data_IF_666523792297
#
_entry.id   IF_666523792297
#
_cell.length_a   1.000
_cell.length_b   1.000
_cell.length_c   1.000
_cell.angle_alpha   90.00
_cell.angle_beta   90.00
_cell.angle_gamma   90.00
#
_symmetry.space_group_name_H-M   'P 1'
#
loop_
_entity.id
_entity.type
_entity.pdbx_description
1 polymer ?
#
# COMPACT_ATOMS: atom_id res chain seq x y z
N UNK A 1 -20.63 -10.33 -6.56
CA UNK A 1 -20.31 -8.99 -7.50
C UNK A 1 -19.54 -8.13 -6.64
N UNK A 2 -18.20 -8.19 -7.63
CA UNK A 2 -17.19 -6.84 -6.79
C UNK A 2 -17.89 -5.35 -7.03
N UNK A 3 -17.68 -5.02 -6.06
CA UNK A 3 -17.71 -3.62 -5.90
C UNK A 3 -17.40 -2.91 -6.85
N UNK A 4 -18.36 -2.21 -7.43
CA UNK A 4 -18.74 -0.95 -8.30
C UNK A 4 -18.38 0.41 -7.85
N UNK A 5 -17.94 1.61 -8.78
CA UNK A 5 -17.73 3.30 -8.14
C UNK A 5 -17.72 3.69 -9.60
N UNK A 6 -18.18 4.78 -9.23
CA UNK A 6 -18.43 5.71 -10.71
C UNK A 6 -17.19 6.65 -10.28
N UNK A 7 -16.16 6.33 -11.38
CA UNK A 7 -14.73 7.47 -11.62
C UNK A 7 -15.38 8.75 -12.76
N UNK A 8 -15.23 9.58 -12.61
CA UNK A 8 -15.73 10.92 -13.28
C UNK A 8 -13.85 11.57 -13.54
N UNK A 9 -14.43 11.93 -14.40
CA UNK A 9 -13.70 12.72 -15.28
C UNK A 9 -14.13 14.30 -15.90
N UNK A 10 -13.60 15.21 -15.83
CA UNK A 10 -14.51 16.97 -16.26
C UNK A 10 -15.03 16.67 -17.71
N UNK A 11 -15.87 16.69 -18.14
CA UNK A 11 -16.01 16.78 -19.62
C UNK A 11 -16.68 15.80 -20.32
N UNK A 12 -16.07 14.40 -19.07
CA UNK A 12 -16.20 13.08 -19.91
C UNK A 12 -17.65 12.31 -18.90
N UNK A 13 -18.70 11.49 -19.31
CA UNK A 13 -19.31 10.23 -18.75
C UNK A 13 -18.96 9.83 -17.49
N UNK A 14 -19.19 8.90 -16.48
CA UNK A 14 -18.62 8.66 -14.86
C UNK A 14 -18.82 7.00 -15.91
N UNK A 15 -17.58 6.45 -15.42
CA UNK A 15 -17.24 5.25 -15.77
C UNK A 15 -17.33 4.46 -14.84
N UNK A 16 -18.52 3.77 -14.68
CA UNK A 16 -18.43 2.22 -13.68
C UNK A 16 -17.63 1.45 -13.76
N UNK A 17 -16.14 1.29 -12.81
CA UNK A 17 -15.34 0.47 -12.12
C UNK A 17 -15.37 -0.68 -11.11
N UNK A 18 -14.59 -1.70 -11.33
CA UNK A 18 -14.36 -2.26 -10.08
C UNK A 18 -12.81 -2.42 -10.19
N UNK A 19 -12.33 -2.55 -8.88
CA UNK A 19 -10.77 -3.08 -8.18
C UNK A 19 -10.99 -4.61 -8.69
N UNK A 20 -10.01 -5.01 -9.57
CA UNK A 20 -9.30 -6.57 -9.35
C UNK A 20 -8.09 -6.48 -8.61
N UNK A 21 -8.34 -7.16 -7.42
CA UNK A 21 -6.49 -7.48 -7.17
C UNK A 21 -5.83 -7.96 -7.49
N UNK A 22 -4.10 -7.45 -7.38
CA UNK A 22 -3.47 -7.71 -8.09
C UNK A 22 -2.22 -8.17 -7.42
N UNK A 23 -1.98 -9.43 -7.15
CA UNK A 23 -0.66 -9.49 -5.90
C UNK A 23 0.32 -10.37 -6.93
N UNK A 24 1.49 -10.12 -5.66
CA UNK A 24 2.69 -11.01 -6.52
C UNK A 24 2.73 -12.74 -6.13
N UNK A 25 1.65 -13.23 -5.41
CA UNK A 25 1.39 -14.41 -5.38
C UNK A 25 0.52 -15.15 -6.11
N UNK A 26 -0.42 -13.90 -7.22
CA UNK A 26 -0.55 -14.17 -8.76
C UNK A 26 0.15 -14.38 -9.91
N UNK A 27 1.12 -13.59 -9.65
CA UNK A 27 2.25 -13.99 -10.73
C UNK A 27 3.75 -14.91 -10.73
N UNK A 28 3.59 -15.30 -8.96
CA UNK A 28 5.05 -16.25 -9.03
C UNK A 28 4.81 -17.41 -7.82
N UNK A 29 3.02 -17.47 -7.65
CA UNK A 29 2.53 -18.00 -7.31
C UNK A 29 2.65 -17.81 -5.57
N UNK A 30 2.37 -18.69 -4.85
CA UNK A 30 2.71 -18.82 -3.35
C UNK A 30 2.89 -20.18 -2.66
N UNK A 31 4.04 -20.27 -1.82
CA UNK A 31 4.34 -21.27 -0.92
C UNK A 31 3.51 -21.28 0.69
N UNK A 32 2.61 -22.29 0.59
CA UNK A 32 2.03 -22.42 2.11
C UNK A 32 2.64 -23.61 2.72
N UNK A 33 2.56 -23.52 4.13
CA UNK A 33 3.25 -24.33 5.15
C UNK A 33 1.74 -24.92 5.67
N UNK A 34 1.38 -26.10 5.56
CA UNK A 34 0.48 -26.84 6.04
C UNK A 34 1.23 -27.89 7.05
N UNK A 35 0.50 -28.38 8.09
CA UNK A 35 0.82 -29.21 8.86
C UNK A 35 -0.36 -30.29 8.63
N UNK A 36 0.00 -31.52 8.92
CA UNK A 36 -0.58 -32.70 8.99
C UNK A 36 -0.54 -33.84 9.89
N UNK A 37 -1.58 -34.32 10.30
CA UNK A 37 -1.16 -35.59 11.30
C UNK A 37 -0.94 -36.87 10.28
N UNK A 38 -0.46 -37.75 10.40
CA UNK A 38 -0.03 -39.30 9.67
C UNK A 38 -1.42 -39.64 9.01
N UNK A 39 -1.98 -39.81 9.47
CA UNK A 39 -3.75 -39.87 8.71
C UNK A 39 -4.38 -38.76 7.57
N UNK A 40 -3.47 -37.88 7.58
CA UNK A 40 -3.21 -37.22 6.67
C UNK A 40 -4.57 -35.63 6.94
N UNK A 41 -4.77 -35.93 8.33
CA UNK A 41 -5.84 -34.43 8.50
C UNK A 41 -5.34 -33.40 8.94
N UNK A 42 -5.38 -32.12 8.68
CA UNK A 42 -4.66 -30.50 8.67
C UNK A 42 -5.06 -30.10 10.10
N UNK A 43 -4.03 -30.08 10.76
CA UNK A 43 -3.85 -29.11 12.23
C UNK A 43 -4.54 -27.95 11.99
N UNK A 44 -5.06 -27.32 12.73
CA UNK A 44 -5.21 -26.08 12.70
C UNK A 44 -4.16 -25.60 14.04
N UNK A 45 -4.62 -24.11 13.91
CA UNK A 45 -3.71 -23.37 14.84
C UNK A 45 -4.63 -22.56 15.99
N UNK A 46 -4.33 -22.91 17.74
CA UNK A 46 -4.81 -22.79 18.48
C UNK A 46 -3.55 -22.13 19.41
N UNK A 47 -4.33 -21.05 20.56
CA UNK A 47 -3.48 -20.56 20.91
C UNK A 47 -3.80 -21.31 22.69
N UNK A 48 -2.95 -21.46 23.63
CA UNK A 48 -3.08 -21.86 24.77
C UNK A 48 -3.22 -20.29 25.82
N UNK A 49 -4.48 -20.55 26.71
CA UNK A 49 -3.99 -19.48 28.00
C UNK A 49 -3.04 -19.37 28.84
N UNK A 50 -2.28 -18.02 29.14
CA UNK A 50 -1.28 -17.71 30.20
C UNK A 50 -1.03 -19.24 31.52
N UNK A 51 -2.56 -19.18 31.58
CA UNK A 51 -2.79 -20.44 32.76
C UNK A 51 -2.20 -21.74 32.06
N UNK A 52 -2.19 -22.00 31.06
CA UNK A 52 -2.26 -23.30 30.26
C UNK A 52 -3.11 -24.20 30.35
N UNK A 53 -4.78 -23.73 31.12
CA UNK A 53 -5.69 -24.60 31.40
C UNK A 53 -6.75 -24.75 29.86
N UNK A 54 -6.62 -23.38 28.86
CA UNK A 54 -8.05 -23.70 28.10
C UNK A 54 -7.19 -23.51 26.53
N UNK A 55 -7.35 -23.82 25.64
CA UNK A 55 -7.37 -24.15 24.60
C UNK A 55 -7.98 -23.18 23.44
N UNK A 56 -7.71 -22.09 23.23
CA UNK A 56 -8.72 -20.95 22.16
C UNK A 56 -8.58 -21.23 20.71
N UNK A 57 -9.26 -21.87 20.55
CA UNK A 57 -9.53 -22.31 18.84
C UNK A 57 -8.73 -21.08 17.85
N UNK A 58 -8.20 -21.09 17.12
CA UNK A 58 -8.77 -20.51 15.70
C UNK A 58 -9.84 -19.43 15.85
N UNK A 59 -9.80 -18.51 15.55
CA UNK A 59 -11.10 -17.32 15.50
C UNK A 59 -11.90 -17.23 16.98
N UNK A 60 -11.41 -17.67 18.11
CA UNK A 60 -12.08 -17.98 19.21
C UNK A 60 -12.02 -17.05 19.95
N UNK A 61 -11.44 -15.88 19.61
CA UNK A 61 -11.45 -14.57 20.14
C UNK A 61 -11.73 -13.56 19.67
N UNK A 62 -12.47 -12.44 19.79
CA UNK A 62 -13.21 -11.23 19.60
C UNK A 62 -13.06 -9.91 20.46
N UNK A 63 -13.04 -8.45 19.74
CA UNK A 63 -12.89 -7.60 20.86
C UNK A 63 -14.41 -7.10 20.52
N UNK A 64 -14.51 -6.60 22.10
CA UNK A 64 -15.59 -5.14 22.23
C UNK A 64 -15.14 -4.29 22.67
N UNK A 65 -15.57 -3.39 22.56
CA UNK A 65 -16.00 -1.88 23.06
C UNK A 65 -16.68 -2.00 24.09
N UNK A 66 -15.97 -1.88 25.37
CA UNK A 66 -16.56 -0.76 26.93
C UNK A 66 -16.43 0.28 27.19
N UNK A 67 -17.51 1.35 27.48
CA UNK A 67 -17.75 2.25 28.06
C UNK A 67 -16.86 2.00 29.61
N UNK A 68 -16.89 3.48 30.20
CA UNK A 68 -15.95 3.58 31.44
C UNK A 68 -16.94 2.87 33.00
N UNK A 69 -18.20 2.71 32.07
CA UNK A 69 -19.20 1.79 33.44
C UNK A 69 -19.66 -0.08 32.95
N UNK A 70 -18.40 -0.32 31.59
CA UNK A 70 -18.46 -1.64 31.74
C UNK A 70 -19.66 -1.97 30.48
N UNK A 71 -20.56 -0.86 30.42
CA UNK A 71 -21.70 -1.33 29.00
C UNK A 71 -21.09 -1.79 27.76
N UNK A 72 -21.36 -2.27 26.54
CA UNK A 72 -21.42 -2.60 25.44
C UNK A 72 -21.27 -1.19 24.43
N UNK A 73 -20.21 -1.05 23.99
CA UNK A 73 -20.66 0.32 23.45
C UNK A 73 -20.87 -0.37 21.79
N UNK A 74 -21.67 -0.27 20.72
CA UNK A 74 -21.96 -0.67 19.15
C UNK A 74 -20.87 0.07 18.58
N UNK A 75 -19.64 -0.48 17.57
CA UNK A 75 -19.18 0.10 16.31
C UNK A 75 -19.70 1.12 16.37
N UNK A 76 -21.11 1.57 16.00
CA UNK A 76 -21.69 2.91 15.26
C UNK A 76 -21.52 4.05 16.12
N UNK A 77 -21.65 3.61 16.85
CA UNK A 77 -21.03 5.02 17.74
C UNK A 77 -19.91 5.13 18.64
N UNK A 78 -19.14 4.81 17.80
CA UNK A 78 -17.70 5.24 18.36
C UNK A 78 -17.30 5.86 16.90
N UNK A 79 -16.57 7.09 17.09
CA UNK A 79 -15.75 8.06 16.38
C UNK A 79 -14.77 8.54 16.74
N UNK A 80 -13.52 8.94 16.14
CA UNK A 80 -12.09 9.60 16.45
C UNK A 80 -12.10 10.52 17.06
N UNK A 81 -11.68 11.27 17.88
CA UNK A 81 -10.94 12.92 18.16
C UNK A 81 -9.82 12.57 18.06
N UNK A 82 -9.56 14.31 17.56
CA UNK A 82 -8.28 14.91 17.59
C UNK A 82 -7.71 14.97 18.80
N UNK A 83 -6.79 15.78 19.01
CA UNK A 83 -5.34 15.87 20.43
C UNK A 83 -6.43 17.06 20.83
N UNK A 84 -7.33 17.62 20.70
CA UNK A 84 -7.91 18.27 21.51
C UNK A 84 -9.79 18.31 21.95
N UNK A 85 -9.93 17.07 21.58
CA UNK A 85 -11.12 16.27 21.54
C UNK A 85 -12.38 16.23 20.59
N UNK A 86 -12.21 17.32 19.66
CA UNK A 86 -12.93 17.49 18.55
C UNK A 86 -13.22 16.10 17.44
N UNK A 87 -14.48 15.37 17.00
CA UNK A 87 -14.27 14.75 16.61
C UNK A 87 -13.86 14.60 14.67
N UNK A 88 -13.36 13.87 14.30
CA UNK A 88 -12.65 13.81 13.17
C UNK A 88 -13.70 13.49 12.13
N UNK A 89 -13.28 14.01 11.05
CA UNK A 89 -14.11 13.73 9.82
C UNK A 89 -13.72 12.49 9.30
N UNK A 90 -15.27 11.81 9.11
CA UNK A 90 -15.30 10.72 8.51
C UNK A 90 -14.79 10.66 7.06
N UNK A 91 -14.33 9.94 6.11
CA UNK A 91 -14.13 10.02 4.86
C UNK A 91 -15.61 9.23 4.59
N UNK A 92 -15.95 9.08 3.50
CA UNK A 92 -17.12 8.14 2.82
C UNK A 92 -16.57 7.61 1.62
N UNK A 93 -16.64 5.88 1.55
CA UNK A 93 -16.29 5.32 0.87
C UNK A 93 -16.68 5.58 -0.25
N UNK A 94 -15.90 5.21 -1.51
CA UNK A 94 -15.57 5.69 -2.63
C UNK A 94 -16.84 4.74 -3.47
N UNK A 95 -17.12 3.03 -2.71
CA UNK A 95 -18.10 2.69 -3.73
C UNK A 95 -19.68 3.63 -3.37
N UNK A 96 -19.81 4.25 -2.30
CA UNK A 96 -20.44 5.08 -2.00
C UNK A 96 -20.76 6.47 -2.75
N UNK A 97 -19.59 7.22 -2.98
CA UNK A 97 -19.32 8.59 -3.26
C UNK A 97 -19.49 8.24 -5.05
N UNK A 98 -18.70 7.72 -5.34
CA UNK A 98 -17.77 7.65 -6.77
C UNK A 98 -16.49 8.69 -6.47
N UNK A 99 -15.74 8.65 -7.38
CA UNK A 99 -14.27 9.94 -7.22
C UNK A 99 -14.25 10.56 -8.44
N UNK A 100 -14.31 11.65 -8.12
CA UNK A 100 -13.92 12.63 -9.10
C UNK A 100 -12.45 13.06 -9.14
N UNK A 101 -11.85 13.12 -10.71
CA UNK A 101 -10.36 13.02 -10.63
C UNK A 101 -9.96 14.65 -11.15
N UNK A 102 -9.45 15.32 -9.94
CA UNK A 102 -9.22 16.69 -9.99
C UNK A 102 -7.59 16.51 -9.47
N UNK A 103 -7.42 16.02 -8.71
CA UNK A 103 -5.64 16.31 -7.95
C UNK A 103 -5.08 15.20 -9.00
N UNK A 104 -4.16 16.18 -8.92
CA UNK A 104 -2.43 15.39 -9.51
C UNK A 104 -1.20 15.37 -8.95
N UNK A 105 -0.52 14.31 -8.78
CA UNK A 105 0.93 14.45 -8.30
C UNK A 105 1.97 14.08 -9.41
N UNK A 106 2.93 15.40 -9.18
CA UNK A 106 4.26 14.55 -10.03
C UNK A 106 4.85 13.62 -9.85
N UNK A 107 5.44 12.84 -10.69
CA UNK A 107 5.53 11.17 -11.06
C UNK A 107 6.72 10.82 -10.04
N UNK A 108 7.55 12.10 -9.48
CA UNK A 108 8.57 12.17 -8.20
C UNK A 108 8.14 11.86 -7.00
N UNK A 109 6.88 11.92 -6.61
CA UNK A 109 6.03 12.51 -5.25
C UNK A 109 5.53 10.71 -5.17
N UNK A 110 5.33 10.13 -6.42
CA UNK A 110 5.04 8.26 -6.36
C UNK A 110 5.90 8.19 -5.52
N UNK A 111 7.25 8.00 -5.43
CA UNK A 111 8.23 7.14 -4.95
C UNK A 111 7.93 7.30 -3.47
N UNK A 112 7.27 8.36 -3.02
CA UNK A 112 6.89 8.67 -1.79
C UNK A 112 5.98 7.91 -0.97
N UNK A 113 5.15 7.42 -1.71
CA UNK A 113 4.73 6.70 -0.84
C UNK A 113 4.82 4.47 -0.91
N UNK A 114 4.28 4.41 0.27
CA UNK A 114 3.86 3.08 1.00
C UNK A 114 3.26 2.26 0.49
N UNK A 115 3.08 1.75 -0.68
CA UNK A 115 1.81 0.67 -1.51
C UNK A 115 1.70 -0.32 -0.88
N UNK A 116 0.30 -0.36 -0.39
CA UNK A 116 0.13 -1.65 0.52
C UNK A 116 -0.59 -2.56 -0.41
N UNK A 117 -1.42 -2.17 -1.24
CA UNK A 117 -2.40 -2.85 -2.16
C UNK A 117 -2.45 -2.32 -4.13
N UNK A 118 -2.35 -3.09 -4.44
CA UNK A 118 -2.49 -2.70 -6.16
C UNK A 118 -3.79 -3.30 -6.80
N UNK A 119 -4.35 -2.79 -7.31
CA UNK A 119 -5.38 -2.93 -8.63
C UNK A 119 -5.51 -2.71 -9.55
N UNK A 120 -6.03 -3.63 -10.74
CA UNK A 120 -6.46 -3.42 -11.83
C UNK A 120 -8.24 -2.61 -11.77
N UNK A 121 -8.37 -1.59 -13.00
CA UNK A 121 -9.34 -1.17 -13.05
C UNK A 121 -10.27 -2.33 -13.74
N UNK A 122 -10.92 -2.78 -13.73
CA UNK A 122 -11.95 -3.48 -14.50
C UNK A 122 -13.30 -2.65 -14.64
N UNK A 123 -13.74 -3.21 -15.91
CA UNK A 123 -14.93 -2.04 -16.31
C UNK A 123 -16.01 -2.87 -17.42
N UNK A 124 -16.91 -2.90 -17.52
CA UNK A 124 -17.87 -3.51 -18.60
C UNK A 124 -18.26 -2.34 -20.10
N UNK A 125 -17.87 -1.41 -19.56
CA UNK A 125 -17.45 -0.05 -20.63
C UNK A 125 -16.14 0.14 -20.79
N UNK A 126 -15.73 0.49 -22.31
CA UNK A 126 -14.76 0.51 -22.42
C UNK A 126 -14.13 2.37 -21.97
N UNK A 127 -12.67 2.07 -21.34
CA UNK A 127 -11.84 2.58 -20.72
C UNK A 127 -11.08 3.57 -21.30
N UNK A 128 -10.87 3.28 -22.86
CA UNK A 128 -10.12 4.30 -23.73
C UNK A 128 -9.69 5.46 -23.66
N UNK A 129 -10.97 6.44 -23.87
CA UNK A 129 -10.48 8.04 -23.63
C UNK A 129 -10.23 7.99 -21.93
N UNK A 130 -10.21 7.06 -20.47
CA UNK A 130 -9.68 7.61 -19.47
C UNK A 130 -7.72 6.90 -19.29
N UNK A 131 -7.93 6.22 -19.93
CA UNK A 131 -6.51 5.94 -20.49
C UNK A 131 -5.76 6.21 -21.30
N UNK A 132 -6.31 6.72 -22.06
CA UNK A 132 -5.46 8.01 -22.80
C UNK A 132 -5.36 9.39 -22.13
N UNK A 133 -6.14 10.48 -21.84
CA UNK A 133 -6.06 11.29 -20.54
C UNK A 133 -4.80 11.16 -19.63
N UNK A 134 -5.28 9.97 -19.17
CA UNK A 134 -4.28 9.59 -17.84
C UNK A 134 -2.55 9.13 -18.27
N UNK A 135 -2.76 8.70 -19.65
CA UNK A 135 -1.40 8.27 -20.10
C UNK A 135 -1.00 9.62 -20.74
N UNK A 136 -1.76 10.93 -21.22
CA UNK A 136 -1.54 11.89 -21.51
C UNK A 136 -1.02 12.82 -20.53
N UNK A 137 -1.43 12.88 -19.54
CA UNK A 137 -1.01 13.36 -18.40
C UNK A 137 0.22 12.39 -17.49
N UNK A 138 0.60 11.27 -17.60
CA UNK A 138 1.73 10.42 -17.38
C UNK A 138 3.06 11.38 -18.15
N UNK A 139 2.87 11.57 -19.83
CA UNK A 139 3.85 12.08 -20.46
C UNK A 139 4.20 13.47 -19.95
N UNK A 140 3.43 14.07 -18.98
CA UNK A 140 3.68 15.37 -18.52
C UNK A 140 4.35 15.20 -17.22
N UNK A 141 4.66 14.10 -16.80
CA UNK A 141 5.36 13.85 -15.65
C UNK A 141 4.40 13.67 -14.10
N UNK A 142 2.86 13.44 -14.41
CA UNK A 142 2.32 13.77 -13.66
C UNK A 142 1.36 12.46 -13.73
N UNK A 143 0.79 11.75 -12.45
CA UNK A 143 -0.25 10.95 -12.20
C UNK A 143 -1.68 11.43 -11.77
N UNK A 144 -2.86 10.78 -11.60
CA UNK A 144 -3.96 11.30 -10.88
C UNK A 144 -4.00 10.62 -9.40
N UNK A 145 -4.52 11.40 -8.69
CA UNK A 145 -4.39 10.85 -6.97
C UNK A 145 -5.66 11.14 -6.49
N UNK A 146 -6.17 10.37 -5.82
CA UNK A 146 -7.39 10.44 -4.74
C UNK A 146 -7.61 10.13 -3.58
N UNK A 147 -8.15 9.95 -2.84
CA UNK A 147 -8.38 9.50 -1.23
C UNK A 147 -9.41 8.44 -1.42
N UNK A 148 -8.94 7.52 -0.86
CA UNK A 148 -9.35 5.76 -0.70
C UNK A 148 -9.97 5.49 0.24
N UNK A 149 -11.40 5.45 0.33
CA UNK A 149 -11.75 4.48 1.79
C UNK A 149 -12.58 3.40 0.70
N UNK A 150 -12.36 2.16 1.21
CA UNK A 150 -13.01 0.75 0.46
C UNK A 150 -14.02 0.96 1.80
N UNK A 151 -14.07 0.49 2.98
CA UNK A 151 -15.20 1.03 3.76
C UNK A 151 -15.04 2.63 4.57
N UNK A 152 -16.22 3.28 4.86
CA UNK A 152 -16.03 4.66 5.26
C UNK A 152 -15.16 4.53 6.57
N UNK A 153 -13.82 5.50 6.36
CA UNK A 153 -13.08 5.96 7.33
C UNK A 153 -12.32 6.75 8.01
N UNK A 154 -11.71 7.20 8.95
CA UNK A 154 -11.06 8.17 9.43
C UNK A 154 -9.80 8.54 8.45
N UNK A 155 -9.18 7.49 8.63
CA UNK A 155 -7.90 7.28 7.84
C UNK A 155 -7.69 6.73 6.32
N UNK A 156 -8.39 7.47 5.64
CA UNK A 156 -8.22 7.29 4.13
C UNK A 156 -6.46 7.31 3.44
N UNK A 157 -6.42 5.96 2.90
CA UNK A 157 -5.23 5.94 2.25
C UNK A 157 -4.91 6.74 0.83
N UNK A 158 -4.09 7.15 0.21
CA UNK A 158 -4.44 7.87 -1.12
C UNK A 158 -4.10 6.24 -2.17
N UNK A 159 -4.71 6.90 -3.67
CA UNK A 159 -4.96 6.08 -4.60
C UNK A 159 -4.33 6.84 -5.56
N UNK A 160 -3.18 6.02 -6.98
CA UNK A 160 -2.52 6.92 -7.51
C UNK A 160 -3.30 5.60 -9.11
N UNK A 161 -3.74 6.71 -9.86
CA UNK A 161 -3.68 5.86 -10.96
C UNK A 161 -2.81 5.98 -11.60
N UNK A 162 -2.11 4.60 -12.71
CA UNK A 162 -0.70 4.25 -13.41
C UNK A 162 -1.65 3.84 -14.42
N UNK A 163 -1.45 4.48 -15.88
CA UNK A 163 -1.25 3.71 -17.14
C UNK A 163 -0.33 2.75 -17.33
N UNK A 164 -0.93 1.34 -17.38
CA UNK A 164 0.17 0.93 -17.75
C UNK A 164 -0.88 -0.28 -19.09
N UNK A 165 0.43 -0.14 -20.27
CA UNK A 165 -0.09 -0.73 -21.81
C UNK A 165 -1.49 -0.16 -22.19
N UNK A 166 -2.30 -1.60 -21.81
CA UNK A 166 -3.61 -1.77 -22.36
C UNK A 166 -4.82 -1.27 -20.93
N UNK A 167 -4.12 -1.66 -19.61
CA UNK A 167 -4.61 -1.22 -18.03
C UNK A 167 -4.56 -0.23 -17.79
N UNK A 168 -5.01 -0.14 -16.74
CA UNK A 168 -5.01 1.26 -15.66
C UNK A 168 -5.19 0.54 -13.87
N UNK A 169 -3.53 0.37 -13.67
CA UNK A 169 -3.60 0.04 -12.41
C UNK A 169 -3.79 0.91 -11.38
N UNK A 170 -4.15 0.79 -10.11
CA UNK A 170 -4.74 1.79 -9.10
C UNK A 170 -3.74 1.01 -7.70
N UNK A 171 -2.59 2.13 -7.36
CA UNK A 171 -1.71 1.71 -6.31
C UNK A 171 -2.46 2.49 -5.29
N UNK A 172 -2.25 1.87 -4.05
CA UNK A 172 -3.41 2.55 -2.73
C UNK A 172 -1.83 2.29 -1.89
N UNK A 173 -1.69 3.21 -1.28
CA UNK A 173 -1.15 3.28 -0.49
C UNK A 173 -1.05 4.93 0.84
N UNK A 174 0.11 5.24 1.91
CA UNK A 174 0.48 6.24 2.43
C UNK A 174 1.41 6.70 2.29
N UNK A 175 1.23 8.33 1.98
CA UNK A 175 2.94 9.29 1.58
C UNK A 175 3.38 8.83 2.88
N UNK A 176 4.70 8.97 2.75
CA UNK A 176 5.81 9.11 3.93
C UNK A 176 6.94 10.19 3.43
N UNK A 177 7.42 10.56 4.36
CA UNK A 177 8.68 11.38 4.24
C UNK A 177 10.27 10.89 3.94
N UNK A 178 10.36 10.70 2.94
CA UNK A 178 12.03 10.06 2.43
C UNK A 178 12.90 10.65 3.60
N UNK A 179 13.16 10.20 4.86
CA UNK A 179 14.87 10.76 5.53
C UNK A 179 15.75 10.10 4.70
N UNK A 180 16.68 11.00 4.24
CA UNK A 180 17.83 10.02 3.78
C UNK A 180 18.84 10.15 4.70
N UNK A 181 19.16 8.64 5.14
CA UNK A 181 20.46 8.27 5.91
C UNK A 181 21.68 8.18 5.15
N UNK A 182 22.21 9.45 4.56
CA UNK A 182 23.51 9.05 3.83
C UNK A 182 24.32 8.82 4.93
N UNK A 183 25.59 8.05 4.47
CA UNK A 183 27.07 7.98 5.34
C UNK A 183 27.31 8.97 5.95
N UNK A 184 27.45 9.40 6.99
CA UNK A 184 28.14 10.60 7.65
C UNK A 184 29.46 10.43 7.49
N UNK A 185 30.02 9.20 7.09
CA UNK A 185 31.25 9.06 6.34
C UNK A 185 31.73 9.91 5.13
N UNK A 186 32.77 10.79 5.09
CA UNK A 186 33.24 11.23 3.97
C UNK A 186 33.98 10.19 3.30
N UNK A 187 33.35 9.88 2.01
CA UNK A 187 33.44 8.91 1.53
C UNK A 187 34.82 9.25 0.12
N UNK A 188 35.24 10.61 0.20
CA UNK A 188 36.22 10.98 -0.65
C UNK A 188 37.49 10.77 0.39
N UNK A 189 37.36 10.97 0.99
CA UNK A 189 38.47 10.66 2.50
C UNK A 189 38.74 9.64 2.62
N UNK A 190 38.10 8.19 2.38
CA UNK A 190 38.32 6.95 2.68
C UNK A 190 39.11 6.21 1.08
N UNK A 191 38.94 7.28 -0.47
CA UNK A 191 39.56 6.78 -1.43
C UNK A 191 40.85 7.14 -1.70
N UNK A 192 40.89 8.37 -0.43
CA UNK A 192 42.27 9.43 -0.69
C UNK A 192 43.61 8.36 0.13
N UNK A 193 43.32 7.73 0.50
CA UNK A 193 44.37 6.59 1.38
C UNK A 193 44.69 5.59 0.45
N UNK A 194 43.74 5.45 -0.65
CA UNK A 194 44.14 4.22 -1.56
C UNK A 194 45.21 4.83 -3.04
N UNK A 195 45.65 6.19 -2.80
CA UNK A 195 46.21 6.74 -4.17
C UNK A 195 47.72 7.08 -4.05
N UNK A 196 48.33 6.51 -2.50
CA UNK A 196 49.23 6.74 -2.25
C UNK A 196 50.44 5.77 -2.52
N UNK A 197 49.79 4.72 -3.36
CA UNK A 197 50.44 3.77 -3.42
C UNK A 197 51.12 3.16 -5.26
N UNK A 198 51.22 4.17 -5.19
CA UNK A 198 51.67 4.56 -7.12
C UNK A 198 53.37 4.23 -7.04
N UNK A 199 53.87 3.79 -7.24
CA UNK A 199 55.43 3.23 -7.31
C UNK A 199 56.51 2.99 -6.75
N UNK A 200 56.75 2.47 -5.68
CA UNK A 200 58.30 2.09 -5.72
C UNK A 200 58.49 1.35 -6.17
N UNK A 201 59.40 1.73 -7.48
CA UNK A 201 59.95 0.92 -8.68
C UNK A 201 60.27 -0.06 -8.26
N UNK A 202 60.20 -1.47 -7.64
CA UNK A 202 61.26 -2.56 -8.01
C UNK A 202 61.69 -3.25 -8.90
N UNK A 203 63.26 -2.74 -8.34
CA UNK A 203 64.71 -2.43 -9.46
C UNK A 203 64.69 -4.24 -9.71
N UNK A 204 64.22 -4.75 -10.89
CA UNK A 204 64.58 -6.58 -11.19
C UNK A 204 66.28 -6.70 -10.73
N UNK A 205 67.19 -5.62 -10.37
CA UNK A 205 68.79 -6.13 -10.61
C UNK A 205 68.53 -6.45 -8.73
N UNK A 206 67.70 -6.44 -8.03
CA UNK A 206 67.99 -6.87 -6.41
C UNK A 206 66.91 -8.31 -6.42
N UNK A 207 66.90 -9.14 -7.69
CA UNK A 207 66.36 -10.66 -7.44
C UNK A 207 67.04 -11.58 -8.34
N UNK A 208 68.44 -11.41 -8.17
CA UNK A 208 69.74 -12.32 -8.90
C UNK A 208 71.07 -12.60 -8.41
#
# INVERSE_FOLDING_TARGET
MPRTFALRMKGVPAYPVSLEKFERSDLYGQKVRERRLDNGERLQLARLTWDGRHVIPDKGLSMIYLDEDKNYVPNADIYDVNKEGEPIPLTTSIFKTGVDLETTIPVDEFFQYNIENTYVLASEVELQPLKEACKALQDQGKFYTFKYAYYDSYYPSDAIIIPHEKDLVIAIGERFELVWVGPTTDIDALFKDIEEDEDEDISFEDVW
#
